data_IF_083436803815
#
_entry.id   IF_083436803815
#
_cell.length_a   1.000
_cell.length_b   1.000
_cell.length_c   1.000
_cell.angle_alpha   90.00
_cell.angle_beta   90.00
_cell.angle_gamma   90.00
#
_symmetry.space_group_name_H-M   'P 1'
#
loop_
_entity.id
_entity.type
_entity.pdbx_description
1 polymer ?
#
# COMPACT_ATOMS: atom_id res chain seq x y z
N UNK A 1 -18.06 -3.59 5.04
CA UNK A 1 -16.34 -4.17 4.63
C UNK A 1 -15.70 -3.07 4.44
N UNK A 2 -14.73 -3.53 5.72
CA UNK A 2 -13.35 -2.40 6.14
C UNK A 2 -12.48 -2.15 4.38
N UNK A 3 -12.90 -0.93 4.58
CA UNK A 3 -11.93 -0.61 2.87
C UNK A 3 -10.65 0.02 3.32
N UNK A 4 -9.48 0.46 3.08
CA UNK A 4 -8.35 1.35 2.49
C UNK A 4 -7.75 2.00 1.86
N UNK A 5 -7.21 2.84 1.99
CA UNK A 5 -6.82 4.06 0.73
C UNK A 5 -5.41 4.46 1.17
N UNK A 6 -4.33 4.36 0.09
CA UNK A 6 -3.22 4.37 -0.12
C UNK A 6 -3.45 5.86 0.81
N UNK A 7 -2.10 6.20 1.96
CA UNK A 7 -1.77 7.48 2.25
C UNK A 7 -1.39 8.58 1.04
N UNK A 8 -1.85 9.81 1.18
CA UNK A 8 -1.26 10.62 0.38
C UNK A 8 0.74 10.84 0.48
N UNK A 9 1.28 10.52 1.42
CA UNK A 9 2.59 10.29 1.75
C UNK A 9 3.15 8.70 1.60
N UNK A 10 2.16 8.01 0.94
CA UNK A 10 2.68 6.64 0.88
C UNK A 10 3.58 6.52 -0.25
N UNK A 11 3.87 7.08 -1.43
CA UNK A 11 5.08 7.08 -2.10
C UNK A 11 6.63 7.82 -1.64
N UNK A 12 6.25 8.68 -0.40
CA UNK A 12 7.49 9.09 0.24
C UNK A 12 7.84 8.32 1.31
N UNK A 13 7.18 7.56 1.75
CA UNK A 13 7.22 6.42 3.10
C UNK A 13 7.92 5.09 2.24
N UNK A 14 7.66 5.28 1.05
CA UNK A 14 8.54 3.91 0.09
C UNK A 14 9.70 4.37 0.10
N UNK A 15 9.81 5.65 -0.52
CA UNK A 15 11.09 6.39 -0.59
C UNK A 15 12.32 6.31 0.51
N UNK A 16 11.57 6.70 1.56
CA UNK A 16 12.37 7.05 2.84
C UNK A 16 12.49 5.51 3.45
N UNK A 17 12.25 4.36 2.64
CA UNK A 17 12.98 3.02 3.08
C UNK A 17 13.47 2.03 2.34
N UNK A 18 14.15 3.33 1.16
CA UNK A 18 15.27 2.87 0.67
C UNK A 18 14.51 2.05 -0.73
N UNK A 19 13.50 1.86 -0.92
CA UNK A 19 12.70 0.99 -1.56
C UNK A 19 12.31 1.96 -3.03
N UNK A 20 12.19 1.43 -4.58
CA UNK A 20 11.33 1.68 -5.15
C UNK A 20 9.75 1.07 -5.29
N UNK A 21 8.65 2.37 -5.86
CA UNK A 21 7.77 1.36 -6.34
C UNK A 21 7.76 0.09 -6.96
N UNK A 22 8.85 0.22 -8.04
CA UNK A 22 9.03 -0.95 -8.46
C UNK A 22 9.00 -2.25 -8.25
N UNK A 23 9.80 -2.19 -6.87
CA UNK A 23 9.97 -3.99 -6.21
C UNK A 23 9.08 -3.97 -5.09
N UNK A 24 8.37 -2.92 -4.77
CA UNK A 24 7.38 -3.35 -4.07
C UNK A 24 5.92 -3.94 -5.42
N UNK A 25 5.73 -3.72 -6.00
CA UNK A 25 5.12 -3.69 -7.28
C UNK A 25 5.23 -5.08 -7.78
N UNK A 26 6.43 -5.57 -8.08
CA UNK A 26 7.34 -7.05 -8.41
C UNK A 26 6.84 -7.76 -7.27
N UNK A 27 7.05 -7.51 -5.83
CA UNK A 27 7.30 -8.48 -5.11
C UNK A 27 5.54 -9.21 -4.67
N UNK A 28 4.29 -7.81 -5.29
CA UNK A 28 3.22 -7.87 -4.38
C UNK A 28 2.84 -8.91 -6.10
N UNK A 29 3.26 -9.12 -6.97
CA UNK A 29 3.21 -9.53 -8.39
C UNK A 29 2.28 -8.64 -9.35
N UNK A 30 2.62 -7.22 -9.52
CA UNK A 30 1.62 -6.53 -10.07
C UNK A 30 2.66 -5.32 -11.09
N UNK A 31 2.21 -5.04 -11.61
CA UNK A 31 2.86 -4.42 -12.65
C UNK A 31 2.88 -2.98 -11.75
N UNK A 32 3.83 -2.44 -12.16
CA UNK A 32 4.26 -1.04 -11.81
C UNK A 32 3.79 0.01 -11.73
N UNK A 33 2.76 0.18 -13.30
CA UNK A 33 2.15 0.82 -13.63
C UNK A 33 0.84 0.55 -12.44
N UNK A 34 0.35 -0.44 -12.18
CA UNK A 34 -0.90 -0.50 -11.18
C UNK A 34 -0.75 -0.17 -10.19
N UNK A 35 0.82 -0.02 -9.54
CA UNK A 35 0.70 0.09 -8.29
C UNK A 35 0.78 1.90 -8.33
N UNK A 36 1.27 2.80 -8.77
CA UNK A 36 1.73 4.13 -9.38
C UNK A 36 0.11 4.38 -9.53
N UNK A 37 -0.67 4.45 -10.04
CA UNK A 37 -2.44 4.19 -10.09
C UNK A 37 -2.60 4.04 -8.84
N UNK A 38 -2.72 2.82 -8.71
CA UNK A 38 -3.33 3.05 -6.48
C UNK A 38 -2.26 3.96 -5.54
N UNK A 39 -1.80 4.38 -6.04
CA UNK A 39 -0.47 5.25 -4.63
C UNK A 39 -0.95 6.72 -5.19
N UNK A 40 -1.79 7.60 -6.58
CA UNK A 40 -1.72 8.00 -7.35
C UNK A 40 -3.57 8.73 -7.08
N UNK A 41 -4.29 7.71 -7.58
CA UNK A 41 -5.54 7.82 -8.06
C UNK A 41 -6.15 7.31 -5.94
N UNK A 42 -5.57 6.85 -5.04
CA UNK A 42 -5.85 6.60 -4.23
C UNK A 42 -7.39 5.99 -3.97
N UNK A 43 -7.53 4.81 -4.40
CA UNK A 43 -8.80 4.05 -4.80
C UNK A 43 -9.18 3.26 -3.72
N UNK A 44 -10.18 3.33 -2.81
CA UNK A 44 -10.84 2.51 -2.18
C UNK A 44 -10.34 1.36 -2.10
N UNK A 45 -9.52 0.14 -1.88
CA UNK A 45 -9.42 -1.22 -1.57
C UNK A 45 -9.70 -1.97 -0.87
N UNK A 46 -9.78 -3.48 -0.81
CA UNK A 46 -10.38 -4.25 -0.31
C UNK A 46 -9.06 -4.41 1.08
N UNK A 47 -9.22 -4.64 2.42
CA UNK A 47 -8.12 -5.51 2.54
C UNK A 47 -7.01 -6.73 2.18
N UNK A 48 -7.73 -7.64 1.86
CA UNK A 48 -6.92 -8.76 1.30
C UNK A 48 -5.71 -7.79 0.33
N UNK A 49 -6.18 -7.08 -0.49
CA UNK A 49 -5.18 -6.27 -1.16
C UNK A 49 -4.37 -5.05 -0.80
N UNK A 50 -4.83 -4.52 0.25
CA UNK A 50 -4.10 -3.71 1.29
C UNK A 50 -2.64 -4.54 2.05
N UNK A 51 -3.80 -5.33 2.69
CA UNK A 51 -2.63 -6.48 3.14
C UNK A 51 -1.37 -7.12 2.26
N UNK A 52 -1.82 -7.63 1.29
CA UNK A 52 -0.66 -7.70 0.03
C UNK A 52 0.28 -6.67 0.21
N UNK A 53 0.03 -6.09 -0.28
CA UNK A 53 1.06 -4.34 -0.24
C UNK A 53 1.86 -4.47 0.76
N UNK A 54 0.99 -4.19 2.15
CA UNK A 54 1.80 -4.39 3.51
C UNK A 54 3.03 -5.29 3.37
N UNK A 55 2.14 -6.99 3.23
CA UNK A 55 3.17 -7.65 3.78
C UNK A 55 4.54 -7.67 2.40
N UNK A 56 4.48 -6.94 1.30
CA UNK A 56 5.61 -7.12 0.37
C UNK A 56 6.33 -5.84 0.76
N UNK A 57 6.34 -4.89 1.67
CA UNK A 57 6.72 -3.45 2.00
C UNK A 57 7.00 -3.85 3.50
N UNK A 58 6.51 -4.87 4.23
CA UNK A 58 7.24 -5.76 5.82
C UNK A 58 8.30 -6.39 5.39
N UNK A 59 8.58 -7.05 4.10
CA UNK A 59 9.21 -8.14 3.94
C UNK A 59 10.68 -7.16 4.19
N UNK A 60 10.42 -6.45 2.65
CA UNK A 60 11.23 -5.33 2.11
C UNK A 60 12.47 -4.76 3.31
N UNK A 61 11.41 -3.73 4.16
CA UNK A 61 11.90 -3.18 5.36
C UNK A 61 12.45 -3.87 6.60
N UNK A 62 11.64 -5.04 6.87
CA UNK A 62 11.63 -5.88 7.68
C UNK A 62 11.02 -5.71 9.30
N UNK A 63 9.74 -4.88 8.77
CA UNK A 63 8.73 -4.33 9.84
C UNK A 63 7.92 -5.73 9.89
N UNK A 64 6.87 -5.53 10.62
CA UNK A 64 5.35 -6.43 10.76
C UNK A 64 4.59 -6.08 9.67
N UNK A 65 3.51 -6.42 8.92
CA UNK A 65 2.71 -6.08 8.56
C UNK A 65 1.55 -5.45 8.98
N UNK A 66 1.28 -5.25 10.27
CA UNK A 66 0.85 -4.10 11.00
C UNK A 66 1.19 -2.96 11.13
N UNK A 67 2.48 -3.01 11.33
CA UNK A 67 3.32 -1.72 11.15
C UNK A 67 3.24 -1.27 9.61
N UNK A 68 3.44 -1.59 8.69
CA UNK A 68 3.10 -1.50 7.12
C UNK A 68 2.32 -1.19 6.79
N UNK A 69 0.91 -1.86 7.37
CA UNK A 69 -0.76 -1.38 7.09
C UNK A 69 -0.77 0.26 7.66
N UNK A 70 -0.32 0.36 8.57
CA UNK A 70 -0.37 1.62 9.84
C UNK A 70 0.75 2.71 9.13
N UNK A 71 1.44 2.55 8.20
CA UNK A 71 2.51 3.35 7.60
C UNK A 71 2.31 3.96 5.94
N UNK A 72 1.29 2.91 5.42
CA UNK A 72 1.33 3.09 3.79
C UNK A 72 -0.92 3.18 3.60
N UNK A 73 -1.31 2.86 4.32
CA UNK A 73 -2.62 3.27 4.30
C UNK A 73 -3.68 3.84 5.36
N UNK A 74 -4.37 4.15 4.79
CA UNK A 74 -5.50 4.86 6.00
C UNK A 74 -6.74 4.11 5.81
N UNK A 75 -7.90 3.67 7.17
CA UNK A 75 -9.20 3.41 7.14
C UNK A 75 -10.28 3.70 6.55
N UNK A 76 -10.59 3.57 5.12
CA UNK A 76 -11.76 4.43 4.06
C UNK A 76 -12.83 4.45 4.90
N UNK A 77 -13.62 4.83 5.47
CA UNK A 77 -15.13 4.71 5.76
C UNK A 77 -15.78 4.07 4.68
N UNK A 78 -16.72 2.91 5.01
CA UNK A 78 -17.62 3.15 4.02
C UNK A 78 -18.53 3.97 3.53
N UNK A 79 -18.31 4.61 2.51
CA UNK A 79 -19.70 5.48 2.48
C UNK A 79 -20.90 4.66 2.11
N UNK A 80 -21.78 4.65 2.90
CA UNK A 80 -22.90 4.03 2.15
C UNK A 80 -23.95 4.90 1.52
N UNK A 81 -23.64 4.24 0.32
CA UNK A 81 -24.62 5.14 -0.35
C UNK A 81 -26.04 3.95 -0.62
#
# INVERSE_FOLDING_TARGET
>A
MKMYIFKSDAAEQIGKAGLTQAEIARRCGLDKSNLHKKITLRPRIRLSTAARFATAFAELTHVTQAQAMAQLFDEAEEAQD
#
